data_IF_644979532577
#
_entry.id   IF_644979532577
#
_cell.length_a   1.000
_cell.length_b   1.000
_cell.length_c   1.000
_cell.angle_alpha   90.00
_cell.angle_beta   90.00
_cell.angle_gamma   90.00
#
_symmetry.space_group_name_H-M   'P 1'
#
loop_
_entity.id
_entity.type
_entity.pdbx_description
1 polymer ?
#
# COMPACT_ATOMS: atom_id res chain seq x y z
N UNK A 1 -23.44 -11.91 -30.87
CA UNK A 1 -22.57 -10.92 -29.34
C UNK A 1 -23.59 -11.53 -28.68
N UNK A 2 -23.11 -12.71 -27.91
CA UNK A 2 -23.05 -13.06 -26.52
C UNK A 2 -23.11 -12.15 -25.32
N UNK A 3 -24.08 -12.12 -24.69
CA UNK A 3 -24.44 -11.64 -23.41
C UNK A 3 -23.53 -12.40 -22.19
N UNK A 4 -22.13 -12.05 -21.69
CA UNK A 4 -21.69 -13.11 -20.42
C UNK A 4 -23.15 -13.05 -19.20
N UNK A 5 -23.49 -13.88 -19.08
CA UNK A 5 -24.60 -13.84 -18.02
C UNK A 5 -23.88 -13.97 -16.57
N UNK A 6 -24.83 -13.39 -15.55
CA UNK A 6 -24.13 -13.86 -14.11
C UNK A 6 -23.46 -15.18 -13.32
N UNK A 7 -23.71 -15.91 -14.16
CA UNK A 7 -23.35 -17.52 -13.56
C UNK A 7 -21.54 -17.41 -14.43
N UNK A 8 -21.34 -16.77 -15.03
CA UNK A 8 -20.00 -16.63 -15.45
C UNK A 8 -18.93 -16.00 -14.55
N UNK A 9 -19.26 -15.11 -13.86
CA UNK A 9 -18.39 -14.74 -12.41
C UNK A 9 -18.59 -15.54 -11.53
N UNK A 10 -19.34 -16.36 -11.27
CA UNK A 10 -19.36 -17.29 -10.24
C UNK A 10 -18.49 -18.79 -10.54
N UNK A 11 -17.99 -19.21 -11.57
CA UNK A 11 -16.92 -19.78 -12.14
C UNK A 11 -15.41 -19.29 -11.95
N UNK A 12 -15.35 -18.04 -11.95
CA UNK A 12 -14.12 -17.49 -11.75
C UNK A 12 -13.85 -17.46 -10.08
N UNK A 13 -14.78 -17.30 -9.69
CA UNK A 13 -14.52 -17.38 -8.38
C UNK A 13 -13.49 -18.56 -7.28
N UNK A 14 -14.14 -19.71 -8.05
CA UNK A 14 -13.55 -21.09 -7.50
C UNK A 14 -11.71 -21.35 -7.44
N UNK A 15 -12.05 -20.57 -8.52
CA UNK A 15 -10.33 -20.34 -9.88
C UNK A 15 -9.24 -19.63 -8.71
N UNK A 16 -9.77 -18.57 -8.05
CA UNK A 16 -9.17 -17.99 -7.15
C UNK A 16 -9.20 -18.36 -5.10
N UNK A 17 -9.97 -19.55 -5.24
CA UNK A 17 -10.19 -20.43 -3.76
C UNK A 17 -9.08 -20.94 -3.69
N UNK A 18 -8.54 -21.71 -4.58
CA UNK A 18 -7.69 -23.08 -4.63
C UNK A 18 -6.12 -22.32 -5.36
N UNK A 19 -5.47 -21.12 -5.47
CA UNK A 19 -4.40 -20.54 -6.53
C UNK A 19 -3.77 -21.42 -6.13
N UNK A 20 -2.73 -22.04 -7.23
CA UNK A 20 -1.61 -22.77 -6.82
C UNK A 20 -0.69 -22.10 -6.32
N UNK A 21 0.39 -22.40 -5.42
CA UNK A 21 1.44 -21.68 -4.53
C UNK A 21 2.14 -20.71 -5.64
N UNK A 22 2.95 -21.39 -6.52
CA UNK A 22 3.31 -20.73 -7.66
C UNK A 22 3.22 -19.25 -8.31
N UNK A 23 1.29 -19.40 -8.25
CA UNK A 23 0.61 -18.16 -8.64
C UNK A 23 0.50 -17.10 -7.52
N UNK A 24 0.26 -17.48 -6.45
CA UNK A 24 -0.08 -16.78 -5.36
C UNK A 24 1.46 -16.04 -5.00
N UNK A 25 2.72 -16.54 -5.14
CA UNK A 25 3.66 -15.63 -5.17
C UNK A 25 4.07 -14.85 -6.49
N UNK A 26 3.70 -15.11 -7.13
CA UNK A 26 3.68 -14.23 -8.96
C UNK A 26 2.56 -13.14 -8.77
N UNK A 27 2.22 -13.57 -7.86
CA UNK A 27 0.94 -12.00 -7.58
C UNK A 27 0.81 -11.73 -6.43
N UNK A 28 1.48 -12.12 -5.34
CA UNK A 28 1.81 -11.63 -4.17
C UNK A 28 0.76 -11.72 -3.36
N UNK A 29 -0.10 -12.61 -3.56
CA UNK A 29 -1.41 -13.22 -3.02
C UNK A 29 -0.97 -13.79 -1.31
N UNK A 30 -2.16 -13.91 -0.34
CA UNK A 30 -1.94 -14.70 1.02
C UNK A 30 -0.95 -14.28 1.38
N UNK A 31 0.10 -15.48 1.54
CA UNK A 31 1.61 -15.41 2.40
C UNK A 31 2.54 -14.66 2.06
N UNK A 32 2.38 -14.35 0.71
CA UNK A 32 3.48 -13.37 0.13
C UNK A 32 2.75 -11.73 -0.80
N UNK A 33 1.88 -11.58 0.24
CA UNK A 33 1.18 -10.47 0.80
C UNK A 33 2.15 -9.01 0.69
N UNK A 34 2.43 -7.74 0.25
CA UNK A 34 3.10 -6.60 0.86
C UNK A 34 2.28 -5.75 0.99
N UNK A 35 2.52 -4.59 2.18
CA UNK A 35 1.97 -4.12 2.98
C UNK A 35 2.54 -3.18 2.69
N UNK A 36 1.99 -1.47 2.26
CA UNK A 36 2.88 -0.03 2.63
C UNK A 36 2.18 0.97 2.52
N UNK A 37 2.92 1.86 2.49
CA UNK A 37 1.91 3.02 2.31
C UNK A 37 1.89 4.38 1.29
N UNK A 38 1.38 5.38 1.63
CA UNK A 38 1.79 6.18 0.55
C UNK A 38 2.24 7.63 1.43
N UNK A 39 2.88 8.35 1.17
CA UNK A 39 3.52 9.81 1.71
C UNK A 39 3.02 10.89 0.33
N UNK A 40 3.01 12.03 1.08
CA UNK A 40 2.62 13.49 -0.14
C UNK A 40 3.37 14.11 1.02
N UNK A 41 3.88 15.45 0.23
CA UNK A 41 4.36 16.20 1.12
C UNK A 41 4.40 17.69 -0.01
N UNK A 42 4.79 18.79 -0.02
CA UNK A 42 4.64 19.75 -0.53
C UNK A 42 6.33 20.34 -0.59
N UNK A 43 6.69 20.75 -1.68
CA UNK A 43 8.56 21.27 -1.80
C UNK A 43 8.18 23.02 -1.25
N UNK A 44 9.26 23.86 -0.10
CA UNK A 44 9.20 25.13 -0.28
C UNK A 44 9.49 25.79 -1.26
N UNK A 45 8.60 27.11 -1.31
CA UNK A 45 8.75 27.69 -2.84
C UNK A 45 10.14 29.04 -2.06
N UNK A 46 10.95 29.56 -2.21
CA UNK A 46 11.73 28.74 -4.40
C UNK A 46 12.68 27.59 -4.00
N UNK A 47 12.01 26.89 -4.62
CA UNK A 47 12.58 25.00 -4.61
C UNK A 47 13.38 25.18 -6.23
N UNK A 48 14.60 25.15 -6.16
CA UNK A 48 15.16 24.46 -7.62
C UNK A 48 14.59 23.23 -7.83
N UNK A 49 15.10 22.46 -9.35
CA UNK A 49 15.31 21.07 -9.89
C UNK A 49 16.47 20.52 -8.89
N UNK A 50 17.60 20.99 -8.64
CA UNK A 50 18.60 20.49 -7.91
C UNK A 50 18.18 20.08 -6.35
N UNK A 51 17.65 21.23 -6.08
CA UNK A 51 16.88 20.80 -4.45
C UNK A 51 16.01 19.52 -4.44
N UNK A 52 15.09 19.51 -5.49
CA UNK A 52 14.30 18.50 -5.65
C UNK A 52 14.71 17.05 -5.94
N UNK A 53 16.10 17.03 -6.81
CA UNK A 53 16.96 16.09 -6.78
C UNK A 53 17.63 15.54 -5.55
N UNK A 54 18.10 16.32 -4.88
CA UNK A 54 18.71 16.56 -3.27
C UNK A 54 18.31 15.31 -2.48
N UNK A 55 16.80 16.30 -2.30
CA UNK A 55 15.63 14.91 -2.11
C UNK A 55 15.44 14.09 -2.26
N UNK A 56 15.52 13.49 -3.60
CA UNK A 56 15.62 12.66 -4.32
C UNK A 56 16.57 11.60 -3.54
N UNK A 57 17.67 12.21 -3.90
CA UNK A 57 19.07 11.28 -3.15
C UNK A 57 19.31 11.01 -1.88
N UNK A 58 19.15 11.71 -1.29
CA UNK A 58 18.53 12.03 0.21
C UNK A 58 17.77 10.85 0.46
N UNK A 59 16.66 10.44 -0.39
CA UNK A 59 15.39 9.61 0.02
C UNK A 59 15.97 8.20 0.03
N UNK A 60 17.08 8.01 -1.01
CA UNK A 60 17.44 6.47 -1.54
C UNK A 60 18.46 6.17 -0.20
N UNK A 61 19.23 7.19 -0.21
CA UNK A 61 20.15 6.93 1.35
C UNK A 61 19.31 6.36 2.12
N UNK A 62 18.65 7.23 2.57
CA UNK A 62 17.77 6.78 3.60
C UNK A 62 16.97 5.04 3.16
N UNK A 63 16.26 4.71 2.61
CA UNK A 63 16.12 3.71 1.95
C UNK A 63 17.06 2.57 2.33
N UNK A 64 17.86 2.54 1.52
CA UNK A 64 19.24 1.68 2.03
C UNK A 64 19.36 1.59 3.34
N UNK A 65 20.03 2.57 4.24
CA UNK A 65 19.39 2.62 5.83
C UNK A 65 18.64 1.77 6.25
N UNK A 66 17.51 2.07 6.20
CA UNK A 66 16.35 1.28 6.88
C UNK A 66 15.48 0.27 6.21
N UNK A 67 16.06 -0.17 5.52
CA UNK A 67 15.72 -1.46 4.19
C UNK A 67 14.20 -1.25 3.89
N UNK A 68 14.13 -0.43 3.66
CA UNK A 68 12.36 0.04 2.76
C UNK A 68 13.29 0.38 1.23
N UNK A 69 11.66 0.88 0.32
CA UNK A 69 12.11 1.02 -0.79
C UNK A 69 10.76 2.21 -1.14
N UNK A 70 11.04 3.13 -1.49
CA UNK A 70 9.69 4.45 -2.33
C UNK A 70 9.84 3.90 -3.83
N UNK A 71 8.74 3.93 -4.41
CA UNK A 71 8.47 4.50 -5.52
C UNK A 71 7.58 5.25 -5.93
N UNK A 72 7.67 6.52 -6.53
CA UNK A 72 7.03 7.54 -6.78
C UNK A 72 7.72 8.49 -7.65
N UNK A 73 7.52 10.00 -7.53
CA UNK A 73 7.47 11.21 -7.60
C UNK A 73 6.74 12.59 -7.46
N UNK A 74 7.58 13.63 -7.70
CA UNK A 74 6.43 14.77 -7.88
C UNK A 74 6.04 14.98 -6.08
N UNK A 75 6.96 14.86 -4.94
CA UNK A 75 6.48 14.68 -3.64
C UNK A 75 5.31 13.37 -3.74
N UNK A 76 5.05 12.62 -4.47
CA UNK A 76 4.72 11.80 -3.83
C UNK A 76 4.99 10.00 -3.92
N UNK A 77 5.11 9.54 -3.21
CA UNK A 77 5.46 8.41 -3.08
C UNK A 77 5.08 7.27 -2.18
N UNK A 78 4.78 5.96 -2.36
CA UNK A 78 4.38 4.64 -2.32
C UNK A 78 5.90 3.82 -1.39
N UNK A 79 5.89 3.66 -0.15
CA UNK A 79 6.78 2.97 0.55
C UNK A 79 6.15 1.14 0.88
N UNK A 80 7.28 0.39 0.56
CA UNK A 80 7.12 -0.91 1.13
C UNK A 80 8.61 -1.14 1.75
N UNK A 81 8.44 -2.34 1.95
CA UNK A 81 9.86 -3.24 2.78
C UNK A 81 10.92 -3.74 1.19
N UNK A 82 12.28 -3.54 1.31
CA UNK A 82 12.76 -3.36 0.18
C UNK A 82 12.96 -4.90 0.33
N UNK A 83 12.54 -6.07 1.34
CA UNK A 83 12.67 -7.61 1.05
C UNK A 83 11.51 -7.52 -0.01
N UNK A 84 12.05 -8.65 -1.03
CA UNK A 84 11.16 -9.44 -2.01
C UNK A 84 10.04 -9.58 -1.03
N UNK A 85 9.74 -9.65 0.14
CA UNK A 85 8.48 -10.28 0.68
C UNK A 85 8.19 -10.10 2.09
N UNK A 86 8.57 -8.63 2.43
CA UNK A 86 8.52 -8.32 3.42
C UNK A 86 7.04 -7.21 3.69
N UNK A 87 6.79 -6.59 4.49
CA UNK A 87 5.76 -5.94 4.82
C UNK A 87 6.41 -4.92 5.23
N UNK A 88 5.85 -3.09 5.44
CA UNK A 88 6.46 -2.16 6.57
C UNK A 88 6.08 -2.93 7.81
N UNK A 89 7.05 -2.44 8.74
CA UNK A 89 7.21 -2.20 10.32
C UNK A 89 6.46 -1.53 10.45
N UNK A 90 5.77 -1.26 12.13
CA UNK A 90 5.49 -0.27 12.09
C UNK A 90 6.69 0.87 13.06
N UNK A 91 7.77 0.53 13.08
CA UNK A 91 8.87 0.73 13.16
C UNK A 91 9.50 1.83 12.48
N UNK A 92 9.82 1.32 11.00
CA UNK A 92 10.11 1.40 10.09
C UNK A 92 9.08 2.77 9.09
N UNK A 93 7.81 2.57 9.62
CA UNK A 93 7.04 3.71 9.34
C UNK A 93 6.91 4.91 10.18
N UNK A 94 7.06 4.68 10.98
CA UNK A 94 7.86 6.28 12.32
C UNK A 94 8.75 6.37 11.79
N UNK A 95 10.15 5.87 11.96
CA UNK A 95 11.35 6.26 11.53
C UNK A 95 11.41 7.39 10.27
N UNK A 96 10.36 6.73 9.49
CA UNK A 96 10.20 7.46 8.05
C UNK A 96 9.61 8.82 8.22
N UNK A 97 8.66 8.70 9.12
CA UNK A 97 7.46 9.70 9.28
C UNK A 97 8.42 10.66 10.03
N UNK A 98 9.13 10.57 11.64
CA UNK A 98 10.23 11.09 11.91
C UNK A 98 11.16 11.86 10.87
N UNK A 99 12.06 11.53 10.17
CA UNK A 99 12.46 11.60 9.16
C UNK A 99 12.13 12.70 7.89
N UNK A 100 11.03 12.63 7.92
CA UNK A 100 10.35 13.31 6.65
C UNK A 100 9.90 14.77 7.83
N UNK A 101 9.63 15.00 8.91
CA UNK A 101 9.38 15.69 9.49
C UNK A 101 10.41 16.68 10.08
N UNK A 102 11.43 16.10 10.48
CA UNK A 102 13.07 16.87 10.72
C UNK A 102 13.56 18.15 9.13
N UNK A 103 12.46 17.73 7.89
CA UNK A 103 13.27 18.45 7.26
C UNK A 103 12.79 19.67 7.10
N UNK A 104 13.61 20.35 6.31
CA UNK A 104 13.68 21.71 6.26
C UNK A 104 13.08 22.32 4.37
N UNK A 105 13.34 21.68 3.46
CA UNK A 105 12.90 21.75 2.38
C UNK A 105 11.37 21.47 1.85
N UNK A 106 10.87 20.46 2.70
CA UNK A 106 9.56 20.34 2.76
C UNK A 106 8.37 20.68 3.65
N UNK A 107 6.92 20.87 3.16
CA UNK A 107 5.74 21.30 3.82
C UNK A 107 4.70 20.13 3.72
N UNK A 108 3.48 20.18 4.22
CA UNK A 108 2.51 19.86 4.55
C UNK A 108 2.72 18.04 4.29
N UNK A 109 4.16 17.49 4.64
CA UNK A 109 3.79 16.07 4.76
C UNK A 109 2.74 15.18 5.82
N UNK A 110 2.21 14.60 4.33
CA UNK A 110 0.59 13.30 4.93
C UNK A 110 1.11 12.64 4.75
N UNK A 111 1.14 11.49 5.51
CA UNK A 111 1.43 9.93 5.60
C UNK A 111 -0.45 9.47 5.47
N UNK A 112 -0.37 8.60 4.21
CA UNK A 112 -1.59 7.56 4.09
C UNK A 112 -1.69 6.04 5.15
N UNK A 113 -2.96 5.94 5.43
CA UNK A 113 -2.61 4.13 6.05
C UNK A 113 -2.42 3.66 5.08
N UNK A 114 -1.75 2.27 6.36
CA UNK A 114 -1.10 1.07 5.58
C UNK A 114 -2.46 0.43 4.05
N UNK A 115 -1.93 0.09 3.00
CA UNK A 115 -2.64 -0.33 2.16
C UNK A 115 -1.86 -1.78 1.36
N UNK A 116 -2.35 -2.69 0.93
CA UNK A 116 -1.84 -3.33 -0.05
C UNK A 116 -1.01 -2.79 -0.99
N UNK A 117 -0.07 -2.96 -1.45
CA UNK A 117 1.47 -2.50 -2.27
C UNK A 117 0.76 -2.82 -3.88
N UNK A 118 -0.04 -4.09 -4.01
CA UNK A 118 -0.15 -4.64 -5.58
C UNK A 118 -1.53 -4.64 -5.83
N UNK A 119 -2.54 -4.33 -5.16
CA UNK A 119 -3.94 -3.90 -4.96
C UNK A 119 -4.87 -3.16 -3.95
N UNK A 120 -4.60 -1.80 -3.75
CA UNK A 120 -4.41 -0.65 -3.03
C UNK A 120 -5.87 -0.23 -3.56
N UNK A 121 -6.54 -0.73 -4.59
CA UNK A 121 -7.69 -0.25 -5.16
C UNK A 121 -8.58 -1.44 -5.54
N UNK A 122 -9.14 -2.39 -4.03
CA UNK A 122 -10.28 -3.20 -4.29
C UNK A 122 -11.36 -2.66 -3.47
N UNK A 123 -12.40 -1.97 -3.99
CA UNK A 123 -13.59 -2.13 -2.98
C UNK A 123 -14.43 -3.67 -3.58
N UNK A 124 -13.81 -4.67 -2.92
CA UNK A 124 -14.61 -5.87 -2.60
C UNK A 124 -13.97 -6.76 -1.58
N UNK A 125 -15.00 -6.74 -0.65
CA UNK A 125 -14.48 -7.93 0.43
C UNK A 125 -13.77 -7.74 1.62
N UNK A 126 -13.83 -7.08 2.84
CA UNK A 126 -12.36 -7.65 3.77
C UNK A 126 -12.11 -8.98 3.92
N UNK A 127 -10.83 -8.96 3.33
CA UNK A 127 -10.26 -9.92 3.71
C UNK A 127 -9.53 -9.60 5.12
N UNK A 128 -9.74 -10.10 6.66
CA UNK A 128 -9.11 -9.54 7.84
C UNK A 128 -8.01 -9.69 7.77
N UNK A 129 -7.43 -8.84 8.57
CA UNK A 129 -6.04 -8.28 8.48
C UNK A 129 -5.03 -9.25 9.17
N UNK A 130 -5.75 -10.42 10.07
CA UNK A 130 -5.59 -11.39 10.64
C UNK A 130 -6.28 -12.69 10.53
N UNK A 131 -6.25 -13.59 10.60
CA UNK A 131 -6.69 -14.90 10.45
C UNK A 131 -7.79 -15.38 11.64
N UNK A 132 -7.35 -14.26 12.47
CA UNK A 132 -8.22 -14.39 14.49
C UNK A 132 -8.86 -13.41 14.57
N UNK A 133 -9.77 -12.51 13.76
CA UNK A 133 -10.70 -11.23 14.34
C UNK A 133 -11.71 -11.92 13.07
N UNK A 134 -12.38 -12.49 13.54
CA UNK A 134 -13.79 -12.96 13.35
C UNK A 134 -14.94 -11.86 14.40
N UNK A 135 -14.77 -10.91 14.12
CA UNK A 135 -16.17 -9.72 14.76
C UNK A 135 -17.16 -10.18 13.89
N UNK A 136 -18.26 -10.46 13.84
CA UNK A 136 -19.79 -10.43 13.42
C UNK A 136 -19.86 -8.62 13.85
N UNK A 137 -19.91 -8.38 12.19
CA UNK A 137 -20.94 -7.47 11.98
C UNK A 137 -21.93 -7.12 11.37
N UNK A 138 -23.15 -7.82 12.32
CA UNK A 138 -24.63 -7.71 11.27
C UNK A 138 -24.85 -6.53 11.49
N UNK A 139 -25.20 -5.87 10.52
CA UNK A 139 -26.19 -4.34 10.68
C UNK A 139 -27.71 -4.60 10.27
N UNK A 140 -28.56 -4.61 11.63
CA UNK A 140 -29.96 -4.39 11.20
C UNK A 140 -30.53 -3.81 10.07
N UNK A 141 -30.97 -4.63 8.64
CA UNK A 141 -31.55 -3.59 7.69
C UNK A 141 -32.87 -3.17 8.31
N UNK A 142 -33.00 -2.33 8.40
CA UNK A 142 -34.40 -1.13 9.11
C UNK A 142 -35.40 -2.06 7.73
N UNK A 143 -36.20 -2.44 8.30
CA UNK A 143 -37.87 -2.11 7.52
C UNK A 143 -38.57 -0.53 7.05
N UNK A 144 -38.59 -0.23 6.17
CA UNK A 144 -39.43 0.59 5.77
C UNK A 144 -40.19 0.14 4.92
N UNK A 145 -41.87 0.84 5.55
CA UNK A 145 -43.15 0.25 5.33
C UNK A 145 -43.73 0.29 3.68
#
# INVERSE_FOLDING_TARGET
>A
MGKLSRTDVFVLIPVLLAVKKRLRKKLYLKEYRQVGFRFLFDFIEPTSEAEEWQFVVDLMAYEDANAISAGGGHANFYVYDASRRGSITPQQRQSLIDWLKQRTDITNVEVRPLTDAWYPLKKRGQVPVNAGDTSVFLSPTSMHA
#
